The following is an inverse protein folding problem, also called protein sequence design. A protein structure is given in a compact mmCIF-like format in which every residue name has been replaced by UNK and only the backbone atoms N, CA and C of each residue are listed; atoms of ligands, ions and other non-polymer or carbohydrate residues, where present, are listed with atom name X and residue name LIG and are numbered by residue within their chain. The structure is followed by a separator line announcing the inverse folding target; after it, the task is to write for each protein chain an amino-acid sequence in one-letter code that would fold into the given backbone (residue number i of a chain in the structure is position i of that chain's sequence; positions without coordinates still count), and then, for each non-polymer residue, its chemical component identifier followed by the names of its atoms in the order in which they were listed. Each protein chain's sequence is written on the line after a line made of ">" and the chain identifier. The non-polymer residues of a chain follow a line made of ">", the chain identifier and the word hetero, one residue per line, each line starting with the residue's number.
data_IF_319618790216
#
_entry.id   IF_319618790216
#
_cell.length_a   1.000
_cell.length_b   1.000
_cell.length_c   1.000
_cell.angle_alpha   90.00
_cell.angle_beta   90.00
_cell.angle_gamma   90.00
#
_symmetry.space_group_name_H-M   'P 1'
#
loop_
_entity.id
_entity.type
_entity.pdbx_description
1 polymer ?
#
# COMPACT_ATOMS: atom_id res chain seq x y z
N UNK A 1 0.39 8.95 -11.05
CA UNK A 1 -0.50 7.01 -11.09
C UNK A 1 -0.67 6.92 -12.33
N UNK A 2 -1.50 7.85 -13.12
CA UNK A 2 -2.47 7.73 -14.26
C UNK A 2 -1.49 7.12 -15.56
N UNK A 3 -0.54 7.23 -15.63
CA UNK A 3 1.13 6.74 -16.41
C UNK A 3 1.50 5.72 -16.51
N UNK A 4 1.26 5.64 -14.89
CA UNK A 4 1.81 4.22 -14.44
C UNK A 4 0.84 3.29 -14.83
N UNK A 5 -0.30 3.37 -14.80
CA UNK A 5 -1.37 2.63 -14.87
C UNK A 5 -1.56 2.08 -16.34
N UNK A 6 -1.13 3.42 -16.90
CA UNK A 6 -1.64 3.23 -18.50
C UNK A 6 -0.78 2.41 -19.19
N UNK A 7 0.85 1.99 -18.35
CA UNK A 7 1.27 0.88 -19.03
C UNK A 7 1.21 -0.56 -18.74
N UNK A 8 0.02 -0.70 -17.34
CA UNK A 8 -0.37 -1.79 -17.08
C UNK A 8 -1.85 -2.39 -17.93
N UNK A 9 -2.27 -1.29 -18.67
CA UNK A 9 -3.49 -1.53 -19.58
C UNK A 9 -2.95 -2.73 -20.03
N UNK A 10 -2.05 -2.63 -21.00
CA UNK A 10 -1.78 -3.71 -22.33
C UNK A 10 -1.27 -5.27 -21.45
N UNK A 11 -0.94 -5.48 -20.27
CA UNK A 11 -0.70 -6.73 -19.51
C UNK A 11 -2.25 -6.97 -19.36
N UNK A 12 -2.77 -6.38 -18.79
CA UNK A 12 -4.24 -6.58 -18.60
C UNK A 12 -5.03 -6.71 -19.91
N UNK A 13 -4.96 -6.32 -20.96
CA UNK A 13 -5.83 -6.73 -21.91
C UNK A 13 -5.24 -8.04 -22.37
N UNK A 14 -3.94 -8.69 -22.72
CA UNK A 14 -3.32 -10.02 -22.73
C UNK A 14 -4.17 -10.98 -21.78
N UNK A 15 -4.05 -10.67 -20.49
CA UNK A 15 -4.24 -11.56 -19.51
C UNK A 15 -6.25 -11.88 -19.62
N UNK A 16 -7.20 -10.83 -19.84
CA UNK A 16 -7.93 -10.87 -20.24
C UNK A 16 -8.14 -11.67 -21.75
N UNK A 17 -7.60 -11.77 -22.27
CA UNK A 17 -7.57 -12.64 -23.43
C UNK A 17 -7.31 -14.09 -23.45
N UNK A 18 -6.20 -14.56 -22.96
CA UNK A 18 -6.22 -15.85 -21.55
C UNK A 18 -7.06 -16.00 -20.87
N UNK A 19 -7.51 -15.39 -20.19
CA UNK A 19 -8.78 -15.61 -19.45
C UNK A 19 -10.09 -16.22 -20.25
N UNK A 20 -10.48 -15.80 -21.22
CA UNK A 20 -11.34 -16.11 -21.96
C UNK A 20 -11.16 -17.41 -23.22
N UNK A 21 -9.77 -17.34 -23.19
CA UNK A 21 -9.44 -18.44 -24.13
C UNK A 21 -9.58 -19.62 -23.11
N UNK A 22 -9.10 -19.75 -22.01
CA UNK A 22 -9.05 -20.67 -20.89
C UNK A 22 -10.44 -20.80 -19.86
N UNK A 23 -11.58 -20.61 -20.30
CA UNK A 23 -12.59 -20.47 -19.93
C UNK A 23 -12.70 -19.88 -18.25
N UNK A 24 -11.60 -19.36 -17.84
CA UNK A 24 -11.96 -18.78 -16.23
C UNK A 24 -12.85 -17.92 -16.08
N UNK A 25 -13.98 -18.07 -15.75
CA UNK A 25 -14.96 -17.33 -15.09
C UNK A 25 -14.70 -16.53 -14.64
N UNK A 26 -13.82 -15.78 -13.49
CA UNK A 26 -13.77 -14.86 -12.47
C UNK A 26 -12.22 -13.55 -13.30
N UNK A 27 -13.27 -12.55 -13.73
CA UNK A 27 -12.24 -11.43 -14.20
C UNK A 27 -11.04 -11.23 -13.04
N UNK A 28 -9.97 -10.91 -13.49
CA UNK A 28 -9.32 -9.93 -12.57
C UNK A 28 -9.80 -8.43 -12.34
N UNK A 29 -10.43 -8.42 -11.47
CA UNK A 29 -10.92 -7.05 -11.32
C UNK A 29 -9.26 -6.20 -10.90
N UNK A 30 -9.44 -4.94 -10.65
CA UNK A 30 -8.70 -3.99 -10.74
C UNK A 30 -9.63 -2.88 -9.91
N UNK A 31 -9.19 -2.37 -8.69
CA UNK A 31 -9.98 -1.75 -7.67
C UNK A 31 -9.31 -0.47 -7.24
N UNK A 32 -9.33 0.62 -8.33
CA UNK A 32 -8.15 1.80 -8.35
C UNK A 32 -9.02 2.41 -6.99
N UNK A 33 -9.90 2.49 -6.71
CA UNK A 33 -10.60 3.55 -5.32
C UNK A 33 -9.75 3.32 -4.21
N UNK A 34 -9.11 2.23 -3.93
CA UNK A 34 -8.53 1.86 -2.59
C UNK A 34 -6.77 2.08 -3.16
N UNK A 35 -6.28 2.63 -4.45
CA UNK A 35 -5.07 3.35 -4.34
C UNK A 35 -5.22 4.54 -3.61
N UNK A 36 -5.69 5.36 -3.90
CA UNK A 36 -5.53 7.13 -3.12
C UNK A 36 -5.79 6.72 -1.73
N UNK A 37 -6.26 5.55 -0.98
CA UNK A 37 -6.07 5.49 0.55
C UNK A 37 -4.63 5.05 0.40
N UNK A 38 -4.11 4.10 -0.25
CA UNK A 38 -2.59 3.19 0.13
C UNK A 38 -1.90 4.74 0.11
N UNK A 39 -1.67 5.25 -0.77
CA UNK A 39 -0.90 6.52 -1.37
C UNK A 39 -1.42 7.61 -0.22
N UNK A 40 -2.26 7.87 0.04
CA UNK A 40 -2.08 9.08 1.20
C UNK A 40 -1.83 8.39 2.60
N UNK A 41 -2.09 7.39 3.09
CA UNK A 41 -1.57 6.67 4.18
C UNK A 41 0.26 6.60 3.77
N UNK A 42 0.36 6.27 2.64
CA UNK A 42 1.90 6.45 2.51
C UNK A 42 2.83 7.62 2.49
N UNK A 43 2.06 8.40 2.26
CA UNK A 43 2.40 10.12 2.13
C UNK A 43 2.83 10.55 3.52
N UNK A 44 1.33 10.64 4.16
CA UNK A 44 1.36 10.68 6.02
C UNK A 44 2.57 10.13 6.63
N UNK A 45 3.04 8.27 6.44
CA UNK A 45 4.48 8.04 6.91
C UNK A 45 5.06 8.80 6.34
N UNK A 46 5.58 8.94 5.39
CA UNK A 46 7.02 9.57 4.29
C UNK A 46 7.19 11.71 5.64
N UNK A 47 6.23 12.00 5.50
CA UNK A 47 6.06 12.88 6.02
C UNK A 47 6.96 13.08 7.70
N UNK A 48 6.02 11.57 8.62
CA UNK A 48 6.96 11.48 9.61
C UNK A 48 7.95 11.24 9.90
N UNK A 49 8.74 10.55 8.98
CA UNK A 49 10.23 10.15 8.75
C UNK A 49 11.12 11.73 8.67
N UNK A 50 10.78 12.73 8.69
CA UNK A 50 11.14 14.11 8.17
C UNK A 50 11.23 14.91 9.13
N UNK A 51 10.57 14.58 10.33
CA UNK A 51 10.43 15.56 11.47
C UNK A 51 11.65 15.21 12.43
N UNK A 52 12.59 15.92 13.03
CA UNK A 52 13.57 15.97 13.69
C UNK A 52 12.97 15.08 14.60
N UNK A 53 13.89 13.88 15.15
CA UNK A 53 13.99 13.45 16.55
C UNK A 53 13.66 14.01 17.51
N UNK A 54 12.29 14.26 18.08
CA UNK A 54 11.65 14.77 19.48
C UNK A 54 11.99 14.02 20.22
N UNK A 55 13.13 14.32 21.20
CA UNK A 55 13.91 13.54 22.44
C UNK A 55 12.99 12.29 22.99
N UNK A 56 13.63 11.58 23.17
CA UNK A 56 13.03 10.28 24.00
C UNK A 56 11.66 10.89 25.21
N UNK A 57 10.42 9.98 24.89
CA UNK A 57 9.53 10.58 25.76
C UNK A 57 8.42 10.64 24.88
N UNK A 58 8.06 10.85 23.36
CA UNK A 58 7.07 11.01 22.63
C UNK A 58 6.60 10.24 21.72
N UNK A 59 5.97 9.27 22.51
CA UNK A 59 5.76 8.43 21.95
C UNK A 59 3.88 8.60 22.21
N UNK A 60 4.06 8.18 20.42
CA UNK A 60 2.22 7.75 19.76
C UNK A 60 1.31 9.30 19.87
N UNK A 61 1.44 10.06 19.60
CA UNK A 61 0.77 11.32 19.13
C UNK A 61 0.54 11.44 17.91
N UNK A 62 1.67 11.33 17.34
CA UNK A 62 1.01 11.63 15.44
C UNK A 62 0.57 10.45 15.01
N UNK A 63 0.44 9.40 15.45
CA UNK A 63 0.62 8.03 14.52
C UNK A 63 -1.62 8.39 14.49
N UNK A 64 -1.79 8.80 15.36
CA UNK A 64 -3.33 8.59 16.28
C UNK A 64 -4.35 9.92 15.50
N UNK A 65 -3.23 11.26 14.94
CA UNK A 65 -4.01 11.96 14.77
C UNK A 65 -4.09 11.36 12.73
N UNK A 66 -2.95 11.00 11.86
CA UNK A 66 -3.01 10.63 10.44
C UNK A 66 -3.72 9.70 10.69
N UNK A 67 -4.11 8.78 11.67
CA UNK A 67 -5.45 7.30 11.61
C UNK A 67 -6.71 8.33 11.34
N UNK A 68 -6.97 9.03 12.16
CA UNK A 68 -8.25 9.49 12.36
C UNK A 68 -8.25 10.34 11.27
N UNK A 69 -7.55 10.94 10.72
CA UNK A 69 -8.03 12.14 9.71
C UNK A 69 -8.21 11.31 8.39
N UNK A 70 -7.70 10.08 8.09
CA UNK A 70 -7.51 9.15 7.11
C UNK A 70 -8.75 8.32 7.01
N UNK A 71 -9.47 8.05 8.53
CA UNK A 71 -10.60 7.65 8.50
C UNK A 71 -12.01 8.17 8.21
N UNK A 72 -11.60 9.89 8.44
CA UNK A 72 -12.63 10.36 7.97
C UNK A 72 -12.95 11.03 6.58
N UNK A 73 -12.22 10.80 6.17
CA UNK A 73 -11.72 11.04 4.54
C UNK A 73 -12.64 9.92 3.65
N UNK A 74 -13.25 8.72 4.73
CA UNK A 74 -13.63 7.66 3.63
C UNK A 74 -14.92 7.20 4.82
N UNK A 75 -15.37 6.57 3.91
CA UNK A 75 -16.91 5.73 4.50
C UNK A 75 -16.53 4.03 4.70
N UNK A 76 -15.20 4.06 4.66
CA UNK A 76 -14.56 2.02 4.94
C UNK A 76 -14.68 2.35 6.55
N UNK A 77 -14.91 0.93 6.47
CA UNK A 77 -14.85 0.37 8.20
C UNK A 77 -13.01 0.17 8.13
N UNK A 78 -12.95 0.57 9.48
CA UNK A 78 -11.57 0.78 9.67
C UNK A 78 -10.62 -0.51 9.64
N UNK A 79 -11.17 -1.76 10.21
CA UNK A 79 -11.23 -3.21 9.95
C UNK A 79 -10.65 -3.40 8.38
N UNK A 80 -11.09 -2.65 7.33
CA UNK A 80 -11.08 -2.93 5.55
C UNK A 80 -9.72 -2.43 5.27
N UNK A 81 -9.91 -1.28 5.90
CA UNK A 81 -8.66 0.03 5.74
C UNK A 81 -7.34 -0.75 6.16
N UNK A 82 -7.21 -1.53 7.88
CA UNK A 82 -6.54 -2.40 8.13
C UNK A 82 -5.96 -3.11 7.00
N UNK A 83 -7.00 -3.82 6.60
CA UNK A 83 -6.84 -5.28 5.67
C UNK A 83 -6.43 -4.75 4.68
N UNK A 84 -6.92 -3.89 3.49
CA UNK A 84 -6.22 -3.23 2.85
C UNK A 84 -4.54 -3.19 3.05
N UNK A 85 -4.22 -2.34 3.99
CA UNK A 85 -2.76 -1.22 4.11
C UNK A 85 -1.91 -2.81 4.42
N UNK A 86 -2.14 -3.83 4.89
CA UNK A 86 -1.73 -5.31 5.42
C UNK A 86 -1.45 -6.00 4.15
N UNK A 87 -2.50 -5.89 3.24
CA UNK A 87 -2.03 -6.93 2.19
C UNK A 87 -1.34 -5.89 0.94
N UNK A 88 -1.47 -4.79 1.39
CA UNK A 88 -0.16 -4.10 0.41
C UNK A 88 1.35 -4.14 0.97
N UNK A 89 0.99 -4.01 2.27
CA UNK A 89 2.34 -4.34 2.80
C UNK A 89 3.13 -5.85 2.66
N UNK A 90 2.27 -7.12 2.64
CA UNK A 90 2.62 -8.55 2.39
C UNK A 90 3.05 -8.29 1.18
N UNK A 91 2.49 -7.79 0.12
CA UNK A 91 2.78 -7.57 -1.67
C UNK A 91 3.93 -7.03 -1.46
N UNK A 92 4.61 -5.89 -0.71
CA UNK A 92 5.70 -4.69 -1.04
C UNK A 92 6.53 -6.01 -0.35
N UNK A 93 6.29 -6.60 0.77
CA UNK A 93 7.32 -7.41 1.41
C UNK A 93 8.05 -8.41 0.42
N UNK A 94 7.02 -8.99 -0.31
CA UNK A 94 7.81 -9.78 -1.59
C UNK A 94 8.40 -9.63 -2.53
N UNK A 95 8.50 -7.90 -2.82
CA UNK A 95 9.24 -7.24 -3.95
C UNK A 95 10.41 -7.50 -4.13
N UNK A 96 10.67 -7.18 -2.69
CA UNK A 96 13.12 -7.27 -2.69
C UNK A 96 13.31 -9.27 -2.98
N UNK A 97 12.39 -9.67 -2.71
CA UNK A 97 12.55 -11.55 -2.99
C UNK A 97 12.39 -12.06 -4.57
N UNK A 98 12.13 -10.88 -5.50
CA UNK A 98 12.17 -11.21 -6.55
C UNK A 98 13.56 -11.02 -7.66
N UNK A 99 13.45 -12.54 -8.59
CA UNK A 99 15.08 -12.40 -8.91
C UNK A 99 14.90 -11.19 -9.68
N UNK A 100 16.17 -10.50 -10.17
CA UNK A 100 16.34 -9.82 -11.38
C UNK A 100 15.46 -8.49 -11.35
N UNK A 101 14.96 -8.10 -10.29
CA UNK A 101 14.36 -6.92 -10.30
C UNK A 101 15.56 -5.91 -10.06
N UNK A 102 15.19 -4.65 -10.49
CA UNK A 102 16.26 -3.81 -10.27
C UNK A 102 16.29 -3.04 -8.86
N UNK A 103 17.62 -2.68 -8.77
CA UNK A 103 17.85 -2.22 -7.02
C UNK A 103 17.09 -0.61 -6.95
N UNK A 104 16.77 -0.04 -8.19
CA UNK A 104 15.81 0.74 -8.08
C UNK A 104 14.58 0.56 -6.94
N UNK A 105 13.72 -0.60 -7.66
CA UNK A 105 12.50 -1.06 -7.38
C UNK A 105 12.16 -1.82 -6.17
N UNK A 106 13.78 -2.46 -6.01
CA UNK A 106 13.90 -3.64 -4.14
C UNK A 106 13.91 -2.17 -3.28
N UNK A 107 14.52 -0.80 -3.55
CA UNK A 107 14.42 0.32 -2.83
C UNK A 107 13.84 0.87 -2.44
N UNK A 108 12.74 1.05 -3.44
CA UNK A 108 11.72 1.75 -3.48
C UNK A 108 10.22 0.68 -2.60
N UNK A 109 10.52 -0.40 -2.70
CA UNK A 109 9.94 -1.24 -1.77
C UNK A 109 9.83 -1.06 -0.41
N UNK A 110 10.79 -1.28 0.03
CA UNK A 110 11.57 -1.41 1.09
C UNK A 110 11.07 -0.04 1.92
N UNK A 111 11.42 1.29 1.35
CA UNK A 111 10.76 2.27 1.91
C UNK A 111 9.02 2.79 2.06
N UNK A 112 8.90 2.28 1.06
CA UNK A 112 7.49 2.45 0.74
C UNK A 112 6.80 1.18 2.06
N UNK A 113 7.25 -0.44 2.60
CA UNK A 113 7.03 -0.52 3.57
C UNK A 113 7.35 -0.10 4.53
N UNK A 114 8.50 0.69 5.17
CA UNK A 114 8.53 1.00 6.40
C UNK A 114 7.60 1.94 6.26
N UNK A 115 6.86 3.29 5.51
CA UNK A 115 6.38 4.05 5.81
C UNK A 115 4.69 3.42 5.91
N UNK A 116 4.34 2.43 5.59
CA UNK A 116 3.46 1.69 6.00
C UNK A 116 3.02 1.10 7.34
N UNK A 117 3.91 0.23 7.52
CA UNK A 117 4.18 -0.24 8.68
C UNK A 117 4.40 0.30 10.14
N UNK A 118 3.20 1.17 10.33
CA UNK A 118 3.23 2.05 11.69
C UNK A 118 1.82 1.50 12.30
N UNK A 119 1.43 2.25 13.36
CA UNK A 119 0.01 1.97 13.99
C UNK A 119 -0.63 2.00 13.11
N UNK A 120 -2.59 1.33 12.80
CA UNK A 120 -2.64 0.40 13.56
C UNK A 120 -1.92 -0.72 12.24
N UNK A 121 -1.03 -0.85 11.43
CA UNK A 121 -0.96 -1.76 10.41
C UNK A 121 -0.27 -2.57 11.04
N UNK A 122 0.66 -2.31 12.28
CA UNK A 122 1.59 -2.92 12.28
C UNK A 122 1.46 -3.71 13.72
N UNK A 123 0.33 -3.85 14.15
CA UNK A 123 -0.15 -4.10 15.66
C UNK A 123 -0.18 -5.55 15.32
N UNK A 124 0.88 -6.78 15.31
CA UNK A 124 0.70 -8.49 15.25
C UNK A 124 -0.90 -8.40 16.22
N UNK A 125 -1.88 -9.05 15.99
CA UNK A 125 -2.56 -10.11 16.72
C UNK A 125 -2.13 -10.40 17.89
N UNK A 126 -1.58 -10.31 19.28
CA UNK A 126 -1.63 -11.34 20.18
C UNK A 126 -0.76 -12.46 20.01
#
# INVERSE_FOLDING_TARGET
>A
MESALAGLRQIRRSLFQQQRRQDIMFPVWMEFELIGLVERWTEMGQMAEVAPSKGFGSQAAGDRSDWTDLCSNTSLDEGDIVRVLRRTLDFLSQVPHVPHISEQLRNNARQASSWINRFPVNEMSP
#
